data_IF_635194271231
#
_entry.id   IF_635194271231
#
_cell.length_a   1.000
_cell.length_b   1.000
_cell.length_c   1.000
_cell.angle_alpha   90.00
_cell.angle_beta   90.00
_cell.angle_gamma   90.00
#
_symmetry.space_group_name_H-M   'P 1'
#
loop_
_entity.id
_entity.type
_entity.pdbx_description
1 polymer ?
#
# COMPACT_ATOMS: atom_id res chain seq x y z
N UNK A 1 14.48 -10.28 -16.75
CA UNK A 1 13.43 -11.38 -16.27
C UNK A 1 12.43 -10.22 -15.41
N UNK A 2 11.06 -10.49 -15.36
CA UNK A 2 10.34 -9.26 -14.35
C UNK A 2 10.90 -10.16 -13.08
N UNK A 3 11.31 -8.63 -12.24
CA UNK A 3 11.57 -9.11 -10.73
C UNK A 3 10.11 -10.39 -10.12
N UNK A 4 10.73 -11.04 -9.21
CA UNK A 4 9.27 -11.96 -8.67
C UNK A 4 8.71 -11.38 -8.00
N UNK A 5 9.39 -9.80 -7.38
CA UNK A 5 8.32 -9.97 -6.63
C UNK A 5 7.29 -8.63 -7.23
N UNK A 6 7.46 -8.27 -8.63
CA UNK A 6 6.85 -7.43 -8.97
C UNK A 6 5.19 -8.25 -9.79
N UNK A 7 6.02 -9.93 -9.97
CA UNK A 7 4.86 -11.13 -10.15
C UNK A 7 4.37 -11.50 -9.28
N UNK A 8 4.57 -11.58 -7.72
CA UNK A 8 4.01 -12.61 -6.94
C UNK A 8 3.15 -11.49 -6.41
N UNK A 9 3.02 -9.71 -5.80
CA UNK A 9 2.83 -9.35 -5.17
C UNK A 9 2.49 -7.47 -5.81
N UNK A 10 3.67 -7.24 -6.65
CA UNK A 10 2.71 -6.44 -7.20
C UNK A 10 1.97 -5.78 -8.05
N UNK A 11 1.50 -7.11 -8.63
CA UNK A 11 0.44 -7.11 -9.99
C UNK A 11 -0.56 -7.10 -8.72
N UNK A 12 -0.77 -8.00 -7.73
CA UNK A 12 -2.00 -7.37 -6.85
C UNK A 12 -2.42 -6.12 -6.89
N UNK A 13 -1.27 -5.03 -6.19
CA UNK A 13 -1.58 -3.49 -5.89
C UNK A 13 -1.99 -2.78 -6.80
N UNK A 14 -1.31 -3.15 -7.96
CA UNK A 14 -1.74 -2.30 -9.35
C UNK A 14 -3.02 -2.58 -10.01
N UNK A 15 -3.93 -4.10 -9.62
CA UNK A 15 -5.15 -4.01 -9.95
C UNK A 15 -5.95 -3.29 -8.76
N UNK A 16 -5.40 -2.76 -7.47
CA UNK A 16 -6.19 -2.06 -6.47
C UNK A 16 -6.17 -0.66 -6.95
N UNK A 17 -4.83 -0.15 -7.75
CA UNK A 17 -4.76 1.02 -8.50
C UNK A 17 -5.97 1.09 -9.62
N UNK A 18 -5.48 0.31 -9.97
CA UNK A 18 -6.57 0.61 -11.68
C UNK A 18 -8.14 0.55 -10.99
N UNK A 19 -8.84 -0.75 -10.05
CA UNK A 19 -9.76 -0.42 -9.32
C UNK A 19 -10.50 1.06 -8.96
N UNK A 20 -9.28 1.16 -8.11
CA UNK A 20 -9.72 2.24 -7.28
C UNK A 20 -9.25 4.04 -8.20
N UNK A 21 -9.08 4.04 -9.19
CA UNK A 21 -9.12 5.50 -10.31
C UNK A 21 -9.85 5.24 -11.67
N UNK A 22 -10.33 3.67 -11.85
CA UNK A 22 -11.54 3.60 -12.21
C UNK A 22 -13.03 3.85 -12.20
N UNK A 23 -12.69 4.58 -10.50
CA UNK A 23 -14.17 4.41 -9.71
C UNK A 23 -14.19 6.14 -9.56
N UNK A 24 -13.27 7.32 -10.11
CA UNK A 24 -13.19 8.08 -10.15
C UNK A 24 -13.65 8.67 -11.62
N UNK A 25 -14.73 10.07 -11.59
CA UNK A 25 -15.05 10.89 -12.56
C UNK A 25 -14.47 10.53 -13.49
N UNK A 26 -12.89 10.47 -14.09
CA UNK A 26 -12.35 10.88 -14.78
C UNK A 26 -12.03 9.11 -15.66
N UNK A 27 -12.66 7.94 -14.98
CA UNK A 27 -12.11 6.79 -15.37
C UNK A 27 -10.92 6.50 -15.26
N UNK A 28 -9.86 5.25 -16.02
CA UNK A 28 -8.48 4.80 -16.04
C UNK A 28 -8.38 4.82 -17.56
N UNK A 29 -7.16 5.40 -18.07
CA UNK A 29 -7.07 5.02 -19.72
C UNK A 29 -5.42 4.78 -19.31
N UNK A 30 -4.96 3.56 -20.29
CA UNK A 30 -4.11 2.81 -19.73
C UNK A 30 -2.79 3.46 -20.26
N UNK A 31 -2.74 4.91 -21.15
CA UNK A 31 -1.02 5.62 -20.78
C UNK A 31 -1.12 6.72 -19.59
N UNK A 32 -1.95 7.00 -18.67
CA UNK A 32 -1.93 7.63 -17.58
C UNK A 32 -1.55 6.81 -16.65
N UNK A 33 -2.13 5.39 -16.44
CA UNK A 33 -1.98 4.30 -15.60
C UNK A 33 -0.45 4.34 -15.52
N UNK A 34 0.48 3.91 -16.84
CA UNK A 34 1.79 3.76 -16.78
C UNK A 34 2.49 4.75 -16.64
N UNK A 35 2.38 5.70 -16.52
CA UNK A 35 2.25 7.13 -15.70
C UNK A 35 2.42 7.40 -14.65
N UNK A 36 1.11 7.13 -13.93
CA UNK A 36 1.01 6.94 -12.46
C UNK A 36 2.39 6.28 -11.43
N UNK A 37 2.25 5.19 -12.25
CA UNK A 37 2.69 3.85 -11.71
C UNK A 37 4.57 4.01 -11.80
N UNK A 38 4.82 4.54 -12.75
CA UNK A 38 6.24 5.32 -12.95
C UNK A 38 6.46 6.16 -11.70
N UNK A 39 5.33 7.02 -11.87
CA UNK A 39 5.70 8.33 -10.78
C UNK A 39 5.90 7.61 -8.81
N UNK A 40 5.29 6.36 -8.74
CA UNK A 40 5.21 5.19 -7.50
C UNK A 40 6.67 4.71 -7.84
N UNK A 41 7.44 5.19 -8.83
CA UNK A 41 8.76 4.08 -8.88
C UNK A 41 8.88 2.74 -9.52
N UNK A 42 7.61 2.22 -10.10
CA UNK A 42 7.30 0.96 -10.42
C UNK A 42 7.31 1.31 -12.11
N UNK A 43 8.27 0.49 -12.45
CA UNK A 43 8.64 -0.01 -14.52
C UNK A 43 7.83 -0.77 -15.07
N UNK A 44 6.68 -0.39 -15.32
CA UNK A 44 5.61 -1.31 -15.92
C UNK A 44 5.96 -1.06 -17.38
N UNK A 45 6.02 -2.09 -18.22
CA UNK A 45 5.66 -2.26 -19.61
C UNK A 45 4.15 -2.23 -20.12
N UNK A 46 3.75 -1.33 -21.21
CA UNK A 46 2.57 -1.56 -22.18
C UNK A 46 2.11 -3.07 -21.72
N UNK A 47 3.06 -4.18 -21.89
CA UNK A 47 3.12 -5.45 -22.81
C UNK A 47 2.68 -6.04 -21.66
N UNK A 48 2.36 -5.52 -20.45
CA UNK A 48 2.12 -6.55 -18.59
C UNK A 48 0.65 -5.47 -18.35
N UNK A 49 0.70 -4.03 -18.72
CA UNK A 49 -0.19 -3.67 -18.31
C UNK A 49 -1.71 -3.99 -19.13
N UNK A 50 -1.67 -3.80 -20.14
CA UNK A 50 -3.06 -4.14 -21.36
C UNK A 50 -3.52 -5.45 -21.34
N UNK A 51 -2.77 -6.35 -20.95
CA UNK A 51 -3.52 -7.72 -20.32
C UNK A 51 -3.84 -7.76 -19.32
N UNK A 52 -3.27 -6.79 -18.21
CA UNK A 52 -4.14 -7.06 -17.22
C UNK A 52 -5.42 -6.55 -17.14
N UNK A 53 -5.28 -5.18 -17.69
CA UNK A 53 -6.73 -4.01 -17.91
C UNK A 53 -7.68 -5.32 -18.72
N UNK A 54 -7.48 -5.83 -19.60
CA UNK A 54 -8.15 -7.31 -20.77
C UNK A 54 -8.70 -7.96 -19.50
N UNK A 55 -8.07 -8.53 -18.80
CA UNK A 55 -8.08 -9.67 -17.99
C UNK A 55 -9.57 -9.40 -17.07
N UNK A 56 -9.11 -7.88 -16.30
CA UNK A 56 -10.45 -7.20 -15.23
C UNK A 56 -11.54 -7.10 -16.27
N UNK A 57 -11.24 -6.98 -17.26
CA UNK A 57 -12.50 -6.23 -17.94
C UNK A 57 -13.17 -7.70 -18.12
N UNK A 58 -12.47 -8.59 -18.78
CA UNK A 58 -13.42 -10.05 -18.80
C UNK A 58 -13.95 -10.43 -17.51
N UNK A 59 -13.45 -10.18 -17.05
CA UNK A 59 -14.01 -11.02 -14.84
C UNK A 59 -14.97 -9.81 -14.58
N UNK A 60 -15.41 -8.83 -15.75
CA UNK A 60 -16.72 -8.25 -15.38
C UNK A 60 -15.83 -7.33 -14.15
N UNK A 61 -15.07 -6.98 -13.66
CA UNK A 61 -14.53 -5.73 -12.79
C UNK A 61 -14.44 -4.64 -13.24
N UNK A 62 -13.99 -4.31 -14.66
CA UNK A 62 -14.10 -3.24 -15.22
C UNK A 62 -14.70 -3.17 -16.70
N UNK A 63 -15.17 -2.11 -17.02
CA UNK A 63 -16.03 -1.91 -18.56
C UNK A 63 -15.24 -0.78 -19.16
N UNK A 64 -14.58 -0.64 -20.61
CA UNK A 64 -14.36 0.20 -21.29
C UNK A 64 -15.94 1.01 -22.17
N UNK A 65 -14.88 2.02 -21.59
CA UNK A 65 -16.48 3.00 -22.67
C UNK A 65 -15.86 3.17 -24.04
N UNK A 66 -16.92 3.65 -25.07
CA UNK A 66 -16.96 3.81 -26.47
C UNK A 66 -16.27 4.95 -26.39
N UNK A 67 -15.15 5.04 -26.99
CA UNK A 67 -14.47 5.56 -27.86
C UNK A 67 -14.62 6.89 -28.65
N UNK A 68 -15.08 8.15 -28.79
CA UNK A 68 -15.92 8.70 -29.88
C UNK A 68 -14.74 8.65 -31.03
N UNK A 69 -13.46 8.32 -30.75
CA UNK A 69 -13.20 8.79 -31.90
C UNK A 69 -11.61 7.18 -32.42
N UNK A 70 -11.80 6.21 -33.33
CA UNK A 70 -10.79 5.77 -33.03
C UNK A 70 -8.97 5.63 -32.69
N UNK A 71 -8.64 7.21 -32.71
CA UNK A 71 -7.72 7.36 -32.04
C UNK A 71 -7.37 7.38 -30.36
N UNK A 72 -8.93 8.12 -29.87
CA UNK A 72 -8.83 8.48 -28.20
C UNK A 72 -8.50 6.65 -27.40
N UNK A 73 -7.92 7.76 -26.45
CA UNK A 73 -7.66 6.57 -25.40
C UNK A 73 -8.79 5.52 -24.99
N UNK A 74 -8.66 4.23 -25.17
CA UNK A 74 -9.37 3.51 -24.19
C UNK A 74 -9.99 3.61 -22.65
N UNK A 75 -10.78 4.40 -22.31
CA UNK A 75 -11.03 4.57 -20.82
C UNK A 75 -11.96 3.70 -20.36
N UNK A 76 -11.64 3.22 -19.18
CA UNK A 76 -12.02 2.15 -18.35
C UNK A 76 -12.55 2.63 -17.10
N UNK A 77 -13.72 2.20 -17.25
CA UNK A 77 -14.66 2.26 -15.69
C UNK A 77 -14.97 0.99 -14.60
N UNK A 78 -14.91 1.40 -13.10
CA UNK A 78 -15.25 0.24 -12.69
C UNK A 78 -16.73 -0.19 -12.85
N UNK A 79 -17.30 -1.10 -12.89
CA UNK A 79 -18.60 -1.98 -12.23
C UNK A 79 -18.91 -2.33 -11.17
N UNK A 80 -20.68 -2.26 -10.80
CA UNK A 80 -20.78 -2.86 -9.63
C UNK A 80 -20.33 -4.04 -9.58
N UNK A 81 -19.86 -4.55 -9.94
CA UNK A 81 -18.98 -6.16 -9.53
C UNK A 81 -17.46 -5.54 -8.83
N UNK A 82 -17.07 -4.81 -9.77
CA UNK A 82 -15.63 -4.19 -9.54
C UNK A 82 -15.48 -3.27 -8.09
N UNK A 83 -16.61 -2.71 -7.81
CA UNK A 83 -16.83 -1.99 -6.80
C UNK A 83 -17.08 -2.53 -5.41
N UNK A 84 -17.80 -3.95 -5.40
CA UNK A 84 -17.67 -4.83 -4.02
C UNK A 84 -16.46 -5.59 -4.30
N UNK A 85 -15.68 -5.52 -5.23
CA UNK A 85 -14.15 -6.06 -5.00
C UNK A 85 -13.38 -5.03 -4.50
N UNK A 86 -13.37 -3.57 -5.01
CA UNK A 86 -12.49 -2.88 -4.10
C UNK A 86 -12.73 -2.92 -2.75
N UNK A 87 -13.81 -2.33 -2.40
CA UNK A 87 -14.32 -2.63 -0.59
C UNK A 87 -14.08 -3.51 -0.03
N UNK A 88 -13.74 -4.57 -1.01
CA UNK A 88 -13.60 -5.74 0.08
C UNK A 88 -12.05 -5.96 -0.02
N UNK A 89 -11.09 -5.62 -0.93
CA UNK A 89 -9.73 -5.01 -0.70
C UNK A 89 -9.68 -3.80 0.19
N UNK A 90 -10.38 -2.61 0.31
CA UNK A 90 -10.24 -1.31 0.85
C UNK A 90 -10.38 -2.09 2.81
N UNK A 91 -11.07 -3.10 3.01
CA UNK A 91 -10.83 -3.56 4.41
C UNK A 91 -10.14 -4.72 4.45
N UNK A 92 -9.43 -5.40 3.94
CA UNK A 92 -8.17 -6.46 4.08
C UNK A 92 -7.37 -5.57 4.02
N UNK A 93 -6.94 -4.08 3.24
CA UNK A 93 -5.41 -3.48 3.45
C UNK A 93 -5.54 -2.52 4.49
N UNK A 94 -6.92 -2.14 5.31
CA UNK A 94 -7.03 -1.10 5.69
C UNK A 94 -6.61 -2.54 7.26
N UNK A 95 -7.11 -3.26 7.47
CA UNK A 95 -6.48 -4.32 8.37
C UNK A 95 -5.07 -4.97 8.41
N UNK A 96 -4.55 -4.95 7.16
CA UNK A 96 -3.16 -5.19 6.79
C UNK A 96 -2.30 -4.58 7.57
N UNK A 97 -3.18 -3.34 6.99
CA UNK A 97 -1.74 -1.64 7.71
C UNK A 97 -1.79 -2.02 9.38
N UNK A 98 -3.12 -2.02 10.20
CA UNK A 98 -2.80 -1.72 11.10
C UNK A 98 -1.89 -3.08 12.01
N UNK A 99 -2.37 -4.17 11.41
CA UNK A 99 -1.13 -5.25 11.51
C UNK A 99 0.28 -5.24 11.43
N UNK A 100 0.91 -4.96 10.31
CA UNK A 100 2.07 -4.33 10.11
C UNK A 100 2.52 -3.00 10.64
N UNK A 101 2.05 -2.09 11.30
CA UNK A 101 2.13 -0.76 11.78
C UNK A 101 2.54 -1.24 12.71
N UNK A 102 1.53 -1.66 13.50
CA UNK A 102 1.73 -2.22 15.38
C UNK A 102 3.03 -2.76 15.52
N UNK A 103 3.52 -3.31 14.65
CA UNK A 103 5.12 -3.75 15.10
C UNK A 103 6.21 -3.13 15.01
N UNK A 104 5.83 -1.98 14.31
CA UNK A 104 6.83 -0.66 13.95
C UNK A 104 7.52 -0.01 15.03
N UNK A 105 6.65 -0.13 16.38
CA UNK A 105 7.08 0.90 17.18
C UNK A 105 7.27 0.12 18.55
N UNK A 106 8.11 -1.26 18.22
CA UNK A 106 8.44 -1.67 19.49
C UNK A 106 10.23 -1.07 20.05
N UNK A 107 10.64 -0.24 19.80
CA UNK A 107 12.06 0.54 19.66
C UNK A 107 12.27 1.53 20.26
N UNK A 108 10.85 2.18 21.25
CA UNK A 108 11.59 3.19 22.48
C UNK A 108 11.77 2.83 23.38
N UNK A 109 13.70 2.47 23.76
CA UNK A 109 13.84 2.19 25.05
C UNK A 109 13.42 2.66 26.32
N UNK A 110 13.29 1.92 27.36
CA UNK A 110 13.43 1.72 28.74
C UNK A 110 14.38 2.98 28.90
N UNK A 111 13.48 4.37 29.04
CA UNK A 111 14.84 4.74 30.53
C UNK A 111 14.12 4.02 31.56
N UNK A 112 14.81 3.15 31.93
CA UNK A 112 14.99 2.89 33.14
C UNK A 112 15.63 4.03 34.52
N UNK A 113 15.07 4.74 35.30
CA UNK A 113 16.18 5.50 36.16
C UNK A 113 17.39 4.45 36.94
N UNK A 114 18.41 4.72 36.64
CA UNK A 114 19.64 4.27 37.30
C UNK A 114 19.56 4.78 38.66
N UNK A 115 18.93 3.67 39.52
CA UNK A 115 19.72 3.97 40.87
C UNK A 115 20.68 3.26 41.06
N UNK A 116 21.98 3.53 41.76
CA UNK A 116 22.90 3.08 42.80
C UNK A 116 24.08 4.20 43.11
N UNK A 117 24.58 4.57 43.73
CA UNK A 117 24.86 3.41 45.13
C UNK A 117 25.01 4.47 46.38
N UNK A 118 24.51 3.72 47.31
CA UNK A 118 24.84 4.46 48.45
C UNK A 118 26.02 4.57 48.66
N UNK A 119 26.72 5.82 49.12
CA UNK A 119 27.95 6.53 50.19
C UNK A 119 27.67 5.85 51.53
N UNK A 120 28.25 4.90 52.21
CA UNK A 120 28.80 4.49 53.33
C UNK A 120 29.85 5.69 53.91
N UNK A 121 29.26 6.33 55.15
CA UNK A 121 30.12 7.10 55.64
C UNK A 121 29.86 6.66 56.98
N UNK A 122 31.20 6.16 57.56
CA UNK A 122 31.32 5.11 58.78
C UNK A 122 31.08 6.10 59.83
N UNK A 123 30.29 5.25 61.41
CA UNK A 123 30.06 5.63 62.47
C UNK A 123 31.64 5.87 63.23
N UNK A 124 31.63 7.58 63.65
CA UNK A 124 32.55 7.58 64.91
C UNK A 124 31.19 7.57 65.71
N UNK A 125 31.47 6.61 66.91
CA UNK A 125 31.41 6.07 67.71
C UNK A 125 31.78 6.97 69.23
N UNK A 126 31.66 7.77 69.87
CA UNK A 126 31.45 8.02 71.50
C UNK A 126 32.20 9.00 72.00
N UNK A 127 32.10 10.32 72.71
CA UNK A 127 32.66 10.26 73.91
C UNK A 127 31.89 11.72 74.89
N UNK A 128 30.98 11.27 75.56
CA UNK A 128 30.93 12.40 77.16
C UNK A 128 31.27 13.82 77.05
N UNK A 129 30.83 15.00 77.41
CA UNK A 129 30.85 15.36 78.31
C UNK A 129 29.24 16.43 78.34
#
# INVERSE_FOLDING_TARGET
MADPLVREFLLGFWKIHILHHAAEERGVYGQWMLEELRHHGYKLSPGTLYPVLARMEKRGWLRAEPAARPSDPRVYRITPTGARVLDSLRSSLDELQREVSVHGSSGRQARTPLARKKRTTETRHFSRR
#
